data_IF_680288556022
#
_entry.id   IF_680288556022
#
_cell.length_a   1.000
_cell.length_b   1.000
_cell.length_c   1.000
_cell.angle_alpha   90.00
_cell.angle_beta   90.00
_cell.angle_gamma   90.00
#
_symmetry.space_group_name_H-M   'P 1'
#
loop_
_entity.id
_entity.type
_entity.pdbx_description
1 polymer ?
#
# COMPACT_ATOMS: atom_id res chain seq x y z
N UNK A 1 -26.95 18.74 -11.73
CA UNK A 1 -25.69 18.41 -12.56
C UNK A 1 -24.71 17.60 -11.71
N UNK A 2 -24.70 16.36 -13.14
CA UNK A 2 -24.31 15.45 -12.28
C UNK A 2 -22.79 15.48 -12.58
N UNK A 3 -21.70 15.64 -12.57
CA UNK A 3 -20.57 15.38 -12.65
C UNK A 3 -20.07 14.14 -12.62
N UNK A 4 -20.37 13.68 -13.99
CA UNK A 4 -19.30 13.07 -14.17
C UNK A 4 -18.21 13.03 -14.41
N UNK A 5 -17.17 13.31 -13.16
CA UNK A 5 -15.69 13.13 -13.12
C UNK A 5 -15.19 12.27 -14.21
N UNK A 6 -14.61 12.48 -15.71
CA UNK A 6 -14.19 11.44 -16.32
C UNK A 6 -12.82 10.81 -15.97
N UNK A 7 -13.22 9.21 -15.62
CA UNK A 7 -12.01 8.49 -14.71
C UNK A 7 -11.11 8.96 -16.30
N UNK A 8 -9.71 9.47 -15.62
CA UNK A 8 -8.91 9.89 -16.39
C UNK A 8 -8.14 8.43 -16.42
N UNK A 9 -7.69 7.32 -17.12
CA UNK A 9 -7.63 6.18 -16.58
C UNK A 9 -5.41 6.22 -16.63
N UNK A 10 -5.02 7.12 -17.31
CA UNK A 10 -3.93 7.83 -17.15
C UNK A 10 -3.28 8.86 -15.90
N UNK A 11 -4.36 9.17 -14.97
CA UNK A 11 -4.13 10.09 -13.98
C UNK A 11 -3.45 8.96 -12.88
N UNK A 12 -2.62 9.52 -11.76
CA UNK A 12 -1.86 9.69 -11.18
C UNK A 12 -2.62 9.54 -9.76
N UNK A 13 -3.56 10.14 -9.88
CA UNK A 13 -4.11 10.38 -8.43
C UNK A 13 -5.38 8.92 -7.77
N UNK A 14 -6.14 8.63 -8.79
CA UNK A 14 -6.22 7.42 -7.90
C UNK A 14 -5.40 6.30 -7.07
N UNK A 15 -3.93 5.97 -7.66
CA UNK A 15 -3.28 5.30 -6.93
C UNK A 15 -2.26 6.02 -5.81
N UNK A 16 -2.07 7.41 -6.08
CA UNK A 16 -1.33 7.91 -5.14
C UNK A 16 -2.44 8.15 -3.98
N UNK A 17 -3.77 8.86 -4.13
CA UNK A 17 -4.89 8.88 -3.28
C UNK A 17 -5.08 7.33 -1.97
N UNK A 18 -4.91 5.66 -2.59
CA UNK A 18 -5.10 5.09 -2.03
C UNK A 18 -3.95 4.58 -1.47
N UNK A 19 -2.70 4.97 -2.08
CA UNK A 19 -1.35 4.59 -1.48
C UNK A 19 -1.75 5.31 -0.14
N UNK A 20 -1.46 7.02 -0.09
CA UNK A 20 -1.44 7.13 1.12
C UNK A 20 -3.05 6.84 2.53
N UNK A 21 -3.26 6.79 1.88
CA UNK A 21 -4.60 6.33 2.46
C UNK A 21 -4.44 4.72 3.05
N UNK A 22 -3.52 4.00 2.04
CA UNK A 22 -3.01 2.73 2.84
C UNK A 22 -2.07 3.24 3.99
N UNK A 23 -0.90 4.21 3.72
CA UNK A 23 -0.16 4.89 4.40
C UNK A 23 -0.64 5.12 5.98
N UNK A 24 -1.85 5.87 5.86
CA UNK A 24 -2.05 6.26 7.02
C UNK A 24 -2.92 5.26 7.92
N UNK A 25 -3.50 4.51 7.54
CA UNK A 25 -4.52 3.11 7.86
C UNK A 25 -3.47 2.40 8.86
N UNK A 26 -2.32 2.02 8.10
CA UNK A 26 -0.65 1.10 8.56
C UNK A 26 -0.12 1.57 8.73
N UNK A 27 0.02 2.99 9.72
CA UNK A 27 0.68 3.80 10.34
C UNK A 27 1.51 3.46 11.25
N UNK A 28 0.94 2.82 12.17
CA UNK A 28 1.55 2.16 13.55
C UNK A 28 1.93 1.08 13.62
N UNK A 29 0.84 -0.26 12.96
CA UNK A 29 1.13 -1.00 12.69
C UNK A 29 1.05 -2.00 11.39
N UNK A 30 2.06 -1.69 10.53
CA UNK A 30 1.81 -2.12 8.89
C UNK A 30 2.23 -3.70 9.26
N UNK A 31 0.80 -4.74 8.59
CA UNK A 31 1.40 -6.22 7.96
C UNK A 31 2.34 -6.32 7.01
N UNK A 32 2.79 -7.38 6.52
CA UNK A 32 3.97 -7.67 5.60
C UNK A 32 3.18 -7.70 4.48
N UNK A 33 1.91 -8.38 4.18
CA UNK A 33 1.07 -8.10 2.77
C UNK A 33 0.53 -5.96 2.86
N UNK A 34 0.68 -5.18 3.54
CA UNK A 34 0.58 -3.71 3.71
C UNK A 34 1.56 -3.35 3.06
N UNK A 35 2.78 -3.62 3.66
CA UNK A 35 4.08 -3.13 3.47
C UNK A 35 4.41 -3.21 1.92
N UNK A 36 4.48 -4.17 1.74
CA UNK A 36 5.13 -4.80 0.49
C UNK A 36 3.95 -4.41 -0.67
N UNK A 37 2.47 -3.78 -0.50
CA UNK A 37 1.53 -3.19 -1.60
C UNK A 37 1.76 -2.01 -1.42
N UNK A 38 2.03 -1.30 -0.53
CA UNK A 38 2.46 0.20 -0.38
C UNK A 38 3.90 0.31 -1.22
N UNK A 39 4.86 -0.14 -0.30
CA UNK A 39 5.88 -0.12 -1.91
C UNK A 39 5.73 0.09 -3.35
N UNK A 40 5.08 -1.56 -3.49
CA UNK A 40 4.71 -1.81 -5.18
C UNK A 40 3.81 -0.61 -5.91
N UNK A 41 2.92 0.27 -4.91
CA UNK A 41 2.39 0.67 -5.39
C UNK A 41 3.52 2.57 -5.81
N UNK A 42 4.14 2.75 -4.40
CA UNK A 42 5.58 3.77 -4.89
C UNK A 42 5.98 3.62 -5.73
N UNK A 43 6.72 2.29 -6.26
CA UNK A 43 7.42 2.22 -7.39
C UNK A 43 6.69 2.04 -8.70
N UNK A 44 5.36 2.07 -8.83
CA UNK A 44 4.54 2.54 -9.81
C UNK A 44 4.48 3.63 -9.83
N UNK A 45 4.46 4.25 -8.84
CA UNK A 45 3.79 5.99 -9.11
C UNK A 45 5.41 6.76 -9.47
N UNK A 46 6.55 6.34 -8.47
CA UNK A 46 7.93 7.05 -9.20
C UNK A 46 7.94 7.06 -10.54
N UNK A 47 7.87 6.16 -11.35
CA UNK A 47 7.41 5.85 -12.65
C UNK A 47 6.37 6.51 -13.79
N UNK A 48 5.78 6.75 -13.22
CA UNK A 48 4.17 7.48 -13.68
C UNK A 48 4.32 8.59 -14.18
N UNK A 49 4.28 9.15 -15.56
CA UNK A 49 4.90 10.59 -16.61
C UNK A 49 4.19 11.39 -15.45
N UNK A 50 3.01 11.31 -15.06
CA UNK A 50 1.74 12.88 -14.85
C UNK A 50 2.81 12.99 -13.49
N UNK A 51 3.64 12.73 -12.74
CA UNK A 51 4.25 13.12 -11.79
C UNK A 51 5.89 13.62 -11.96
N UNK A 52 5.78 15.16 -10.95
CA UNK A 52 7.24 16.14 -10.99
C UNK A 52 8.55 15.02 -10.92
N UNK A 53 9.61 15.29 -10.85
CA UNK A 53 10.82 14.95 -10.36
C UNK A 53 11.19 14.58 -9.02
N UNK A 54 10.68 15.63 -8.32
CA UNK A 54 11.19 15.74 -7.31
C UNK A 54 9.98 14.72 -6.11
N UNK A 55 8.81 14.46 -6.59
CA UNK A 55 7.54 13.76 -6.45
C UNK A 55 7.74 12.08 -6.68
N UNK A 56 8.57 12.19 -7.63
CA UNK A 56 8.77 10.83 -8.15
C UNK A 56 10.00 10.23 -7.63
N UNK A 57 11.42 11.14 -6.68
CA UNK A 57 12.45 10.91 -6.12
C UNK A 57 11.64 10.62 -4.53
N UNK A 58 10.85 11.40 -4.33
CA UNK A 58 10.32 10.73 -3.21
C UNK A 58 9.62 9.54 -2.97
N UNK A 59 8.73 9.42 -3.83
CA UNK A 59 8.25 8.08 -3.91
C UNK A 59 9.23 6.66 -4.02
N UNK A 60 10.01 6.99 -4.90
CA UNK A 60 11.00 6.00 -4.71
C UNK A 60 11.77 5.70 -3.38
N UNK A 61 12.48 7.01 -2.60
CA UNK A 61 13.09 6.72 -1.54
C UNK A 61 11.89 6.59 -0.68
N UNK A 62 10.19 6.72 -0.39
CA UNK A 62 9.40 5.68 0.56
C UNK A 62 9.05 4.59 -0.05
N UNK A 63 9.28 3.78 -1.55
CA UNK A 63 9.51 2.22 -2.14
C UNK A 63 10.05 1.64 -1.32
N UNK A 64 11.71 2.32 -1.68
CA UNK A 64 12.84 1.88 -0.69
C UNK A 64 12.15 1.03 0.67
N UNK A 65 11.96 2.33 1.42
CA UNK A 65 11.70 2.16 2.70
C UNK A 65 10.84 1.08 3.38
N UNK A 66 9.64 1.09 2.40
CA UNK A 66 8.69 0.48 2.83
C UNK A 66 8.84 -1.13 2.64
N UNK A 67 9.80 -1.40 1.56
CA UNK A 67 10.07 -3.08 1.41
C UNK A 67 11.10 -3.45 1.66
N UNK A 68 11.95 -2.58 2.90
CA UNK A 68 12.75 -2.85 3.47
C UNK A 68 12.61 -2.81 5.26
N UNK A 69 11.06 -2.37 5.59
CA UNK A 69 10.67 -2.16 6.58
C UNK A 69 10.52 -4.04 7.04
N UNK A 70 10.24 -4.75 6.70
CA UNK A 70 9.84 -5.98 6.26
C UNK A 70 11.26 -6.86 6.78
N UNK A 71 12.19 -6.41 6.21
CA UNK A 71 13.84 -7.39 6.42
C UNK A 71 14.47 -7.53 7.77
N UNK A 72 13.90 -6.30 8.73
CA UNK A 72 14.11 -6.30 10.10
C UNK A 72 13.72 -7.50 11.15
N UNK A 73 12.50 -7.76 10.76
CA UNK A 73 11.98 -8.31 11.41
C UNK A 73 12.33 -10.32 12.05
N UNK A 74 13.16 -10.31 12.59
CA UNK A 74 12.98 -11.47 13.78
C UNK A 74 11.95 -11.89 14.10
N UNK A 75 11.89 -12.97 13.93
CA UNK A 75 10.57 -13.94 14.14
C UNK A 75 9.93 -13.83 15.64
N UNK A 76 9.49 -13.11 15.65
CA UNK A 76 8.95 -13.02 18.01
C UNK A 76 7.74 -13.96 17.15
N UNK A 77 8.34 -15.46 18.38
CA UNK A 77 7.08 -16.70 18.29
C UNK A 77 6.13 -15.71 19.29
N UNK A 78 5.25 -16.42 18.13
CA UNK A 78 3.77 -16.30 18.83
C UNK A 78 2.77 -16.27 17.91
N UNK A 79 1.52 -17.20 18.59
CA UNK A 79 0.39 -17.61 17.54
C UNK A 79 -0.31 -16.78 18.04
N UNK A 80 -0.46 -15.60 17.33
CA UNK A 80 -1.89 -15.03 16.67
C UNK A 80 -2.08 -14.63 14.90
N UNK A 81 -2.31 -16.27 14.67
CA UNK A 81 -3.00 -16.65 13.60
C UNK A 81 -4.36 -15.47 13.50
N UNK A 82 -4.56 -15.03 12.40
CA UNK A 82 -6.06 -14.11 12.01
C UNK A 82 -7.18 -14.88 12.06
N UNK A 83 -7.87 -14.26 13.61
CA UNK A 83 -9.36 -14.78 13.91
C UNK A 83 -10.54 -14.53 12.81
N UNK A 84 -10.11 -13.74 11.97
CA UNK A 84 -11.29 -13.87 10.43
C UNK A 84 -11.69 -14.82 9.75
N UNK A 85 -10.78 -15.79 9.67
CA UNK A 85 -10.71 -16.99 8.31
C UNK A 85 -11.37 -18.11 8.53
N UNK A 86 -12.08 -18.07 10.06
CA UNK A 86 -12.34 -19.37 10.51
C UNK A 86 -14.25 -19.66 10.57
N UNK A 87 -14.78 -18.89 9.85
CA UNK A 87 -16.45 -18.38 10.18
C UNK A 87 -16.88 -18.87 8.73
N UNK A 88 -16.39 -20.09 8.00
CA UNK A 88 -17.18 -20.97 7.12
C UNK A 88 -16.95 -22.79 6.78
N UNK A 89 -16.49 -23.13 7.95
CA UNK A 89 -16.83 -24.26 7.94
C UNK A 89 -17.09 -24.97 9.07
N UNK A 90 -18.49 -24.49 9.17
CA UNK A 90 -19.27 -25.77 10.44
C UNK A 90 -20.52 -25.57 10.29
N UNK A 91 -21.31 -26.34 9.10
CA UNK A 91 -22.67 -26.55 8.61
C UNK A 91 -22.62 -27.36 8.11
N UNK A 92 -22.58 -28.66 8.38
CA UNK A 92 -22.65 -30.22 8.62
C UNK A 92 -24.22 -30.39 9.51
#
# INVERSE_FOLDING_TARGET
MSDTSSFNPQSAEPLLAGTLALMTFYADRPSVAAMQKIGRNLQCLHQHPALSAEMSLVCRRLAAYWLTLGCDVEPADGPAACRFAAASVATQ
#
